data_IF_816451263613
#
_entry.id   IF_816451263613
#
_cell.length_a   1.000
_cell.length_b   1.000
_cell.length_c   1.000
_cell.angle_alpha   90.00
_cell.angle_beta   90.00
_cell.angle_gamma   90.00
#
_symmetry.space_group_name_H-M   'P 1'
#
loop_
_entity.id
_entity.type
_entity.pdbx_description
1 polymer ?
#
# COMPACT_ATOMS: atom_id res chain seq x y z
N UNK A 1 -10.69 -17.42 26.67
CA UNK A 1 -10.26 -16.16 27.62
C UNK A 1 -9.28 -15.51 26.80
N UNK A 2 -9.69 -13.95 26.81
CA UNK A 2 -8.76 -13.06 25.82
C UNK A 2 -7.65 -12.40 26.42
N UNK A 3 -6.34 -13.17 26.42
CA UNK A 3 -5.46 -13.04 26.97
C UNK A 3 -4.78 -11.72 26.93
N UNK A 4 -3.91 -10.94 27.49
CA UNK A 4 -2.82 -9.65 27.39
C UNK A 4 -1.73 -9.97 26.25
N UNK A 5 -1.92 -11.42 26.25
CA UNK A 5 -0.66 -11.45 25.10
C UNK A 5 -0.90 -11.88 24.07
N UNK A 6 -1.60 -11.55 22.55
CA UNK A 6 -2.22 -11.94 21.68
C UNK A 6 -0.86 -13.00 21.04
N UNK A 7 -0.70 -13.94 20.69
CA UNK A 7 0.72 -14.22 19.41
C UNK A 7 -0.46 -15.26 18.40
N UNK A 8 0.10 -15.41 16.93
CA UNK A 8 -0.12 -15.94 15.77
C UNK A 8 -1.16 -17.03 16.52
N UNK A 9 -0.80 -17.97 17.15
CA UNK A 9 -1.14 -18.96 17.58
C UNK A 9 -2.25 -18.84 18.72
N UNK A 10 -2.34 -18.20 19.32
CA UNK A 10 -3.52 -17.49 20.24
C UNK A 10 -4.78 -17.18 18.94
N UNK A 11 -4.85 -16.86 18.48
CA UNK A 11 -5.99 -16.11 17.82
C UNK A 11 -6.09 -17.11 16.53
N UNK A 12 -5.15 -18.04 16.16
CA UNK A 12 -5.64 -18.82 15.15
C UNK A 12 -6.60 -20.22 15.90
N UNK A 13 -6.03 -20.70 17.21
CA UNK A 13 -6.93 -21.40 18.35
C UNK A 13 -8.07 -20.83 18.76
N UNK A 14 -8.29 -19.50 19.02
CA UNK A 14 -9.51 -18.80 18.90
C UNK A 14 -10.45 -18.54 17.49
N UNK A 15 -10.20 -18.57 16.76
CA UNK A 15 -10.78 -18.54 15.32
C UNK A 15 -11.51 -20.38 14.98
N UNK A 16 -10.24 -21.21 15.87
CA UNK A 16 -10.56 -22.75 15.43
C UNK A 16 -11.93 -22.98 16.60
N UNK A 17 -11.46 -22.48 18.00
CA UNK A 17 -12.80 -22.80 18.52
C UNK A 17 -13.79 -22.16 18.05
N UNK A 18 -13.84 -20.86 17.46
CA UNK A 18 -15.42 -20.17 16.45
C UNK A 18 -15.97 -20.95 15.82
N UNK A 19 -15.16 -21.24 15.37
CA UNK A 19 -15.35 -22.87 13.73
C UNK A 19 -16.02 -23.71 14.68
N UNK A 20 -15.51 -24.59 15.49
CA UNK A 20 -16.42 -25.74 16.15
C UNK A 20 -17.49 -25.24 16.58
N UNK A 21 -17.59 -24.09 17.49
CA UNK A 21 -18.61 -23.73 18.34
C UNK A 21 -19.68 -23.48 17.27
N UNK A 22 -19.33 -22.76 15.87
CA UNK A 22 -20.33 -22.52 15.08
C UNK A 22 -21.05 -23.62 14.46
N UNK A 23 -19.92 -24.46 14.36
CA UNK A 23 -20.65 -25.66 13.52
C UNK A 23 -21.17 -26.31 14.35
N UNK A 24 -21.08 -26.81 15.57
CA UNK A 24 -22.26 -27.22 16.45
C UNK A 24 -23.33 -26.13 16.68
N UNK A 25 -23.62 -24.76 16.67
CA UNK A 25 -24.82 -24.42 16.40
C UNK A 25 -25.67 -24.34 15.51
N UNK A 26 -25.14 -24.62 14.52
CA UNK A 26 -25.83 -25.27 12.71
C UNK A 26 -25.95 -26.18 12.71
N UNK A 27 -25.60 -27.46 13.57
CA UNK A 27 -25.68 -28.84 13.53
C UNK A 27 -24.67 -28.74 12.15
N UNK A 28 -23.84 -28.37 11.96
CA UNK A 28 -22.89 -29.02 10.32
C UNK A 28 -23.89 -28.67 9.07
N UNK A 29 -24.91 -28.00 9.08
CA UNK A 29 -25.67 -28.07 7.77
C UNK A 29 -25.39 -26.87 7.13
N UNK A 30 -24.36 -26.05 7.30
CA UNK A 30 -24.11 -24.56 6.61
C UNK A 30 -22.35 -24.87 7.04
N UNK A 31 -21.84 -24.78 6.08
CA UNK A 31 -20.13 -24.70 6.28
C UNK A 31 -20.01 -23.00 6.93
N UNK A 32 -18.46 -23.20 7.52
CA UNK A 32 -18.10 -22.11 8.10
C UNK A 32 -18.14 -20.72 6.91
N UNK A 33 -18.52 -19.97 7.38
CA UNK A 33 -18.39 -18.47 6.28
C UNK A 33 -16.46 -18.55 6.25
N UNK A 34 -16.38 -18.30 4.94
CA UNK A 34 -14.65 -17.82 4.25
C UNK A 34 -14.91 -16.45 4.26
N UNK A 35 -14.79 -15.12 4.70
CA UNK A 35 -15.06 -13.85 4.26
C UNK A 35 -13.96 -13.77 3.15
N UNK A 36 -14.32 -13.21 1.55
CA UNK A 36 -13.72 -12.67 0.94
C UNK A 36 -12.50 -12.06 1.04
N UNK A 37 -12.72 -11.17 1.78
CA UNK A 37 -11.86 -10.20 2.52
C UNK A 37 -11.69 -9.68 4.30
N UNK A 38 -10.47 -9.76 5.01
CA UNK A 38 -10.33 -9.19 6.41
C UNK A 38 -9.67 -8.46 6.30
N UNK A 39 -10.18 -7.16 7.01
CA UNK A 39 -9.64 -5.83 7.30
C UNK A 39 -8.85 -5.60 8.53
N UNK A 40 -7.61 -4.94 8.52
CA UNK A 40 -7.30 -4.59 9.95
C UNK A 40 -6.37 -3.60 9.95
N UNK A 41 -6.54 -3.55 11.38
CA UNK A 41 -5.55 -1.78 11.42
C UNK A 41 -3.99 -2.06 11.67
N UNK A 42 -3.74 -3.07 10.79
CA UNK A 42 -2.08 -2.71 11.02
C UNK A 42 -2.04 -4.38 11.31
N UNK A 43 -2.30 -4.69 12.76
CA UNK A 43 -1.67 -5.87 13.50
C UNK A 43 -2.05 -7.12 12.56
N UNK A 44 0.01 -7.37 12.48
CA UNK A 44 0.39 -8.15 11.92
C UNK A 44 -0.10 -9.69 12.58
N UNK A 45 0.29 -9.75 13.90
CA UNK A 45 -0.61 -11.02 14.23
C UNK A 45 -2.03 -11.20 13.74
N UNK A 46 -2.85 -10.37 13.88
CA UNK A 46 -4.22 -10.55 13.08
C UNK A 46 -3.92 -10.67 11.41
N UNK A 47 -3.35 -10.48 10.77
CA UNK A 47 -2.94 -10.65 9.57
C UNK A 47 -2.25 -11.81 9.50
N UNK A 48 -1.51 -12.49 10.06
CA UNK A 48 -0.98 -13.76 10.01
C UNK A 48 -2.22 -14.95 10.34
N UNK A 49 -2.47 -14.83 11.51
CA UNK A 49 -3.70 -15.07 11.68
C UNK A 49 -4.86 -15.59 10.56
N UNK A 50 -5.32 -14.56 10.48
CA UNK A 50 -6.30 -14.90 9.46
C UNK A 50 -6.21 -15.52 8.09
N UNK A 51 -4.62 -15.46 7.62
CA UNK A 51 -3.98 -15.84 6.98
C UNK A 51 -4.14 -17.48 6.68
N UNK A 52 -3.35 -17.80 7.93
CA UNK A 52 -3.67 -18.98 8.53
C UNK A 52 -4.76 -19.87 8.69
N UNK A 53 -5.57 -19.29 8.70
CA UNK A 53 -6.67 -20.19 9.25
C UNK A 53 -7.94 -19.97 8.30
N UNK A 54 -7.68 -18.88 7.40
CA UNK A 54 -8.69 -18.93 6.07
C UNK A 54 -8.19 -19.71 4.82
N UNK A 55 -6.85 -19.22 4.64
CA UNK A 55 -6.28 -19.45 3.50
C UNK A 55 -5.44 -21.10 3.48
N UNK A 56 -4.77 -21.40 4.76
CA UNK A 56 -3.74 -22.01 4.79
C UNK A 56 -2.71 -21.57 4.71
N UNK A 57 -2.45 -20.28 4.66
CA UNK A 57 -1.08 -19.62 4.37
C UNK A 57 -0.28 -19.45 5.88
N UNK A 58 0.83 -20.32 5.70
CA UNK A 58 1.83 -20.56 7.28
C UNK A 58 2.57 -19.38 7.62
N UNK A 59 2.85 -18.19 6.35
CA UNK A 59 3.85 -17.34 6.27
C UNK A 59 3.60 -16.35 5.33
N UNK A 60 3.73 -14.41 5.68
CA UNK A 60 3.60 -14.07 4.80
C UNK A 60 4.02 -14.11 3.85
N UNK A 61 5.16 -14.70 3.65
CA UNK A 61 5.82 -15.03 1.72
C UNK A 61 5.03 -16.05 1.24
N UNK A 62 4.10 -16.65 1.79
CA UNK A 62 3.34 -17.66 1.04
C UNK A 62 1.87 -16.70 0.39
N UNK A 63 1.54 -16.19 1.49
CA UNK A 63 0.42 -15.01 0.94
C UNK A 63 1.17 -14.12 -0.54
N UNK A 64 2.15 -13.60 -0.27
CA UNK A 64 2.75 -12.46 -0.99
C UNK A 64 3.41 -13.36 -2.43
N UNK A 65 3.67 -15.00 -2.22
CA UNK A 65 3.94 -15.48 -3.79
C UNK A 65 2.96 -15.98 -4.63
N UNK A 66 1.31 -16.08 -3.31
CA UNK A 66 -0.02 -16.36 -4.22
C UNK A 66 -0.13 -14.96 -5.13
N UNK A 67 -0.10 -13.92 -3.99
CA UNK A 67 -0.81 -12.67 -4.74
C UNK A 67 0.14 -12.07 -5.38
N UNK A 68 1.29 -12.63 -5.67
CA UNK A 68 2.19 -12.03 -7.10
C UNK A 68 1.79 -13.10 -7.88
N UNK A 69 0.94 -14.77 -8.35
CA UNK A 69 0.51 -15.46 -9.36
C UNK A 69 -0.80 -14.95 -9.63
N UNK A 70 -1.21 -13.59 -9.09
CA UNK A 70 -2.57 -12.89 -9.25
C UNK A 70 -2.35 -11.72 -9.96
N UNK A 71 -1.29 -10.92 -9.52
CA UNK A 71 -1.28 -9.98 -10.28
C UNK A 71 -0.56 -10.06 -11.98
N UNK A 72 0.14 -11.17 -12.01
CA UNK A 72 0.73 -12.18 -12.91
C UNK A 72 -0.44 -12.94 -13.83
N UNK A 73 -1.46 -12.48 -13.56
CA UNK A 73 -2.43 -13.49 -14.45
C UNK A 73 -2.39 -15.06 -14.54
N UNK A 74 -1.29 -15.68 -13.36
CA UNK A 74 -1.32 -17.12 -13.60
C UNK A 74 -1.81 -17.81 -12.76
N UNK A 75 -2.59 -17.18 -11.98
CA UNK A 75 -3.55 -17.89 -10.59
C UNK A 75 -4.53 -18.81 -11.19
N UNK A 76 -4.80 -19.92 -10.07
CA UNK A 76 -5.56 -20.68 -10.83
C UNK A 76 -6.87 -20.26 -9.64
N UNK A 77 -8.18 -21.21 -9.93
CA UNK A 77 -9.83 -20.99 -9.04
C UNK A 77 -9.02 -20.93 -7.83
N UNK A 78 -8.43 -21.90 -7.08
CA UNK A 78 -8.44 -21.94 -6.30
C UNK A 78 -8.14 -20.67 -5.28
N UNK A 79 -6.71 -20.12 -6.06
CA UNK A 79 -5.84 -18.98 -5.23
C UNK A 79 -6.95 -17.99 -5.47
N UNK A 80 -7.50 -17.67 -6.12
CA UNK A 80 -8.82 -16.59 -6.29
C UNK A 80 -9.98 -16.99 -5.32
N UNK A 81 -9.99 -18.25 -4.52
CA UNK A 81 -10.93 -18.39 -3.58
C UNK A 81 -10.63 -18.03 -2.42
N UNK A 82 -9.47 -17.90 -2.21
CA UNK A 82 -8.87 -17.51 -0.60
C UNK A 82 -8.83 -16.38 -0.63
N UNK A 83 -9.33 -15.41 0.90
CA UNK A 83 -9.57 -14.53 1.79
C UNK A 83 -7.72 -13.65 1.50
N UNK A 84 -8.54 -12.18 1.20
CA UNK A 84 -7.87 -11.50 0.81
C UNK A 84 -7.76 -10.50 2.63
N UNK A 85 -6.48 -10.72 3.10
CA UNK A 85 -5.84 -9.80 3.63
C UNK A 85 -5.67 -8.50 3.23
N UNK A 86 -5.94 -7.50 4.38
CA UNK A 86 -5.89 -5.93 3.97
C UNK A 86 -5.95 -5.10 5.29
N UNK A 87 -4.76 -4.04 4.85
CA UNK A 87 -5.03 -3.05 5.89
C UNK A 87 -5.08 -1.86 5.66
N UNK A 88 -6.20 -1.62 6.75
CA UNK A 88 -7.34 -0.29 6.31
C UNK A 88 -5.93 1.03 5.87
N UNK A 89 -6.68 1.74 5.18
CA UNK A 89 -6.35 2.69 4.61
C UNK A 89 -5.39 3.78 5.46
N UNK A 90 -6.41 3.91 6.61
CA UNK A 90 -5.99 5.11 7.70
C UNK A 90 -4.86 5.48 8.96
N UNK A 91 -4.53 3.80 8.94
CA UNK A 91 -3.58 2.78 9.73
C UNK A 91 -2.37 2.86 8.81
N UNK A 92 -2.56 2.43 7.51
CA UNK A 92 -1.38 2.66 6.72
C UNK A 92 -0.60 3.96 6.40
N UNK A 93 -1.48 4.54 6.15
CA UNK A 93 -1.63 6.66 6.08
C UNK A 93 -1.02 7.44 7.84
N UNK A 94 -0.63 6.83 8.59
CA UNK A 94 -0.73 7.17 10.31
C UNK A 94 1.23 6.25 9.95
N UNK A 95 1.07 5.37 9.09
CA UNK A 95 2.42 4.44 9.99
C UNK A 95 3.17 5.56 8.80
N UNK A 96 3.07 6.04 7.13
CA UNK A 96 3.43 6.49 5.68
C UNK A 96 3.93 7.97 6.85
N UNK A 97 2.79 8.26 7.23
CA UNK A 97 2.90 9.71 8.32
C UNK A 97 4.33 9.87 8.57
N UNK A 98 4.69 8.96 9.87
CA UNK A 98 5.06 8.40 10.71
C UNK A 98 7.07 8.49 10.35
N UNK A 99 7.11 7.28 8.96
CA UNK A 99 7.68 7.48 8.53
C UNK A 99 8.62 8.42 7.88
N UNK A 100 7.27 9.47 7.03
CA UNK A 100 7.99 10.72 6.20
C UNK A 100 8.41 11.77 7.24
N UNK A 101 7.67 11.77 8.18
CA UNK A 101 8.61 12.88 9.57
C UNK A 101 9.87 12.63 10.00
N UNK A 102 10.55 11.39 9.70
CA UNK A 102 11.73 11.19 10.08
C UNK A 102 12.47 12.14 9.00
N UNK A 103 11.99 12.11 7.55
CA UNK A 103 13.07 12.17 6.33
C UNK A 103 12.39 13.49 5.83
N UNK A 104 11.26 14.21 6.28
CA UNK A 104 11.31 15.65 5.53
C UNK A 104 10.28 16.46 6.42
N UNK A 105 10.76 17.98 6.42
CA UNK A 105 10.08 19.00 7.37
C UNK A 105 8.79 18.67 7.23
N UNK A 106 7.51 19.04 8.20
CA UNK A 106 6.35 19.22 8.17
C UNK A 106 5.76 19.45 7.03
N UNK A 107 5.92 20.75 6.21
CA UNK A 107 5.40 21.01 5.46
C UNK A 107 5.69 19.99 3.90
N UNK A 108 6.64 19.46 3.78
CA UNK A 108 6.50 18.34 2.86
C UNK A 108 6.65 17.03 2.98
N UNK A 109 5.65 16.72 4.29
CA UNK A 109 4.93 15.23 4.72
C UNK A 109 3.99 14.99 3.78
N UNK A 110 3.35 16.13 3.50
CA UNK A 110 2.06 16.18 2.51
C UNK A 110 2.34 15.72 1.46
N UNK A 111 3.70 15.57 1.14
CA UNK A 111 4.26 15.21 -0.46
C UNK A 111 4.14 13.69 -0.33
N UNK A 112 5.00 12.88 0.64
CA UNK A 112 4.98 11.82 0.58
C UNK A 112 3.88 10.75 0.97
N UNK A 113 2.55 11.71 1.97
CA UNK A 113 1.48 11.07 2.01
C UNK A 113 0.40 11.20 0.17
N UNK A 114 0.94 12.25 -0.89
CA UNK A 114 0.23 12.26 -1.74
C UNK A 114 0.93 11.20 -2.58
N UNK A 115 2.19 10.77 -2.90
CA UNK A 115 2.68 9.90 -3.63
C UNK A 115 2.57 8.26 -3.23
N UNK A 116 2.00 8.59 -2.16
CA UNK A 116 1.51 6.69 -1.79
C UNK A 116 0.41 6.69 -1.43
N UNK A 117 -0.82 8.00 -1.42
CA UNK A 117 -1.81 7.79 -1.86
C UNK A 117 -2.11 7.21 -3.08
N UNK A 118 -1.37 7.83 -4.19
CA UNK A 118 -1.22 7.04 -5.73
C UNK A 118 -0.57 5.49 -6.04
N UNK A 119 0.27 5.41 -5.03
CA UNK A 119 0.17 3.77 -5.07
C UNK A 119 -0.85 3.31 -4.49
N UNK A 120 -1.33 3.52 -3.34
CA UNK A 120 -2.83 2.96 -2.72
C UNK A 120 -3.80 2.79 -3.78
N UNK A 121 -3.81 3.52 -4.81
CA UNK A 121 -4.47 3.77 -5.75
C UNK A 121 -4.75 3.03 -7.12
N UNK A 122 -3.23 2.53 -6.94
CA UNK A 122 -3.08 1.59 -8.35
C UNK A 122 -3.91 0.35 -7.96
N UNK A 123 -4.46 0.32 -9.29
CA UNK A 123 -5.43 -1.23 -9.28
C UNK A 123 -4.65 -2.16 -10.29
N UNK A 124 -3.86 -2.16 -10.67
CA UNK A 124 -2.48 -2.95 -11.83
C UNK A 124 -1.21 -2.99 -10.98
N UNK A 125 -0.49 -4.16 -11.08
CA UNK A 125 1.09 -4.22 -10.87
C UNK A 125 1.81 -3.48 -11.76
N UNK A 126 1.34 -3.02 -12.23
CA UNK A 126 1.47 -2.05 -13.96
C UNK A 126 1.84 -0.67 -13.46
N UNK A 127 0.34 -0.13 -13.06
CA UNK A 127 -0.07 1.28 -12.72
C UNK A 127 1.14 1.38 -12.10
N UNK A 128 1.12 0.44 -10.41
CA UNK A 128 2.10 0.50 -9.38
C UNK A 128 3.24 0.94 -10.54
N UNK A 129 4.05 0.27 -10.36
CA UNK A 129 5.26 0.56 -11.43
C UNK A 129 5.46 1.62 -11.49
N UNK A 130 5.07 2.24 -12.96
CA UNK A 130 4.90 3.35 -13.57
C UNK A 130 4.98 4.75 -12.46
N UNK A 131 3.58 4.77 -11.47
CA UNK A 131 3.46 5.28 -10.20
C UNK A 131 5.03 5.48 -9.99
N UNK A 132 5.83 4.14 -9.28
CA UNK A 132 6.85 4.11 -8.51
C UNK A 132 8.34 4.34 -9.40
N UNK A 133 8.33 4.54 -10.88
CA UNK A 133 9.11 4.64 -11.74
C UNK A 133 9.36 6.48 -11.47
N UNK A 134 8.14 7.32 -11.86
CA UNK A 134 7.99 8.44 -11.86
C UNK A 134 8.49 8.87 -10.01
N UNK A 135 7.55 8.76 -8.97
CA UNK A 135 8.09 8.80 -7.93
C UNK A 135 9.78 8.63 -7.36
N UNK A 136 10.39 7.80 -8.24
CA UNK A 136 11.52 7.26 -8.07
C UNK A 136 12.46 8.66 -8.42
N UNK A 137 11.98 9.14 -10.14
CA UNK A 137 12.82 9.95 -10.37
C UNK A 137 12.81 10.98 -9.95
N UNK A 138 11.18 11.88 -9.25
CA UNK A 138 11.72 12.80 -8.17
C UNK A 138 12.15 12.67 -7.30
N UNK A 139 12.25 11.46 -6.73
CA UNK A 139 12.85 12.06 -5.24
C UNK A 139 14.63 11.72 -5.53
N UNK A 140 15.07 11.02 -6.44
CA UNK A 140 16.53 10.60 -6.59
C UNK A 140 17.14 11.64 -7.66
N UNK A 141 16.35 12.99 -8.52
CA UNK A 141 16.81 13.93 -9.23
C UNK A 141 17.33 15.28 -7.75
N UNK A 142 18.40 15.06 -8.14
CA UNK A 142 18.88 16.44 -7.54
C UNK A 142 18.64 18.36 -7.78
N UNK A 143 18.23 17.83 -9.22
CA UNK A 143 17.67 19.46 -9.81
C UNK A 143 16.31 19.04 -10.18
N UNK A 144 15.72 19.96 -10.71
CA UNK A 144 14.22 20.19 -10.95
C UNK A 144 14.63 20.14 -12.78
N UNK A 145 15.44 19.36 -13.29
CA UNK A 145 15.38 18.98 -15.01
C UNK A 145 13.74 18.40 -15.21
N UNK A 146 14.01 18.31 -16.75
CA UNK A 146 13.48 18.05 -17.38
C UNK A 146 12.54 16.30 -17.41
N UNK A 147 13.17 15.71 -16.60
CA UNK A 147 12.95 14.05 -15.91
C UNK A 147 12.24 14.08 -14.83
N UNK A 148 12.89 15.15 -13.59
CA UNK A 148 11.81 15.73 -12.45
C UNK A 148 10.39 16.20 -13.06
N UNK A 149 10.13 16.88 -14.00
CA UNK A 149 9.45 18.08 -14.35
C UNK A 149 8.45 17.42 -14.75
N UNK A 150 8.70 16.03 -16.40
CA UNK A 150 7.94 15.20 -16.35
C UNK A 150 7.55 14.37 -15.84
N UNK A 151 8.07 13.41 -14.66
CA UNK A 151 7.50 13.00 -13.51
C UNK A 151 6.46 13.42 -12.67
N UNK A 152 6.42 14.84 -12.61
CA UNK A 152 6.05 15.73 -11.78
C UNK A 152 4.63 15.64 -12.26
N UNK A 153 4.67 16.18 -13.82
CA UNK A 153 3.51 16.22 -14.77
C UNK A 153 2.85 14.75 -14.42
N UNK A 154 3.47 13.85 -14.71
CA UNK A 154 2.58 12.38 -14.74
C UNK A 154 1.88 11.92 -13.69
N UNK A 155 2.55 11.99 -12.48
CA UNK A 155 1.84 11.82 -10.84
C UNK A 155 1.13 12.71 -10.40
N UNK A 156 1.34 14.46 -11.03
CA UNK A 156 -0.50 14.97 -11.12
C UNK A 156 -1.48 14.75 -12.30
N UNK A 157 -1.22 13.95 -13.23
CA UNK A 157 -2.19 13.70 -13.95
C UNK A 157 -3.05 12.45 -13.18
N UNK A 158 -2.01 11.20 -12.66
CA UNK A 158 -3.10 10.20 -11.99
C UNK A 158 -3.40 10.97 -10.92
N UNK A 159 -2.82 11.85 -9.95
CA UNK A 159 -3.70 11.99 -8.95
C UNK A 159 -4.94 12.97 -9.43
N UNK A 160 -5.47 13.46 -10.74
CA UNK A 160 -6.54 14.09 -11.48
C UNK A 160 -7.36 13.05 -11.74
N UNK A 161 -6.81 11.89 -12.49
CA UNK A 161 -7.27 10.91 -12.46
C UNK A 161 -8.14 9.80 -11.92
N UNK A 162 -7.64 9.75 -10.50
CA UNK A 162 -8.17 9.58 -9.03
C UNK A 162 -9.21 10.08 -8.66
N UNK A 163 -8.71 11.49 -8.92
CA UNK A 163 -10.01 13.07 -8.03
C UNK A 163 -11.23 13.11 -9.12
N UNK A 164 -11.16 12.88 -10.68
CA UNK A 164 -12.40 12.56 -11.53
C UNK A 164 -13.09 11.37 -11.66
N UNK A 165 -12.32 10.18 -11.05
CA UNK A 165 -12.99 8.63 -10.60
C UNK A 165 -14.20 8.77 -9.60
N UNK A 166 -15.51 9.05 -9.78
CA UNK A 166 -16.58 8.86 -9.04
C UNK A 166 -16.52 8.02 -8.24
N UNK A 167 -15.76 6.65 -8.36
CA UNK A 167 -16.07 5.46 -7.30
C UNK A 167 -14.63 6.14 -6.40
N UNK A 168 -13.61 6.63 -7.36
CA UNK A 168 -12.11 6.85 -6.26
C UNK A 168 -12.52 8.22 -5.25
N UNK A 169 -12.63 7.80 -3.89
CA UNK A 169 -12.47 8.80 -3.10
C UNK A 169 -11.36 9.31 -2.10
N UNK A 170 -10.52 9.80 -2.31
CA UNK A 170 -8.97 10.24 -1.68
C UNK A 170 -8.96 11.08 -1.17
N UNK A 171 -9.21 10.92 0.04
CA UNK A 171 -9.26 12.47 0.68
C UNK A 171 -7.67 13.33 0.64
N UNK A 172 -6.61 12.65 0.42
CA UNK A 172 -5.40 13.03 0.29
C UNK A 172 -5.15 13.78 -1.15
N UNK A 173 -5.47 12.99 -2.34
CA UNK A 173 -5.10 13.49 -3.77
C UNK A 173 -6.34 14.35 -3.54
N UNK A 174 -7.64 14.39 -3.29
CA UNK A 174 -8.57 15.69 -3.69
C UNK A 174 -7.84 16.79 -2.52
N UNK A 175 -7.13 17.01 -1.76
CA UNK A 175 -6.61 18.15 -0.75
C UNK A 175 -5.12 18.49 -1.02
N UNK A 176 -4.54 17.98 -2.07
CA UNK A 176 -3.42 17.70 -2.33
C UNK A 176 -2.91 18.22 -3.66
N UNK A 177 -2.57 19.24 -4.05
CA UNK A 177 -1.97 19.69 -5.48
C UNK A 177 -0.75 20.25 -5.71
N UNK A 178 -0.61 19.39 -6.40
CA UNK A 178 0.96 19.69 -6.73
C UNK A 178 1.07 20.44 -8.27
N UNK A 179 1.78 21.50 -8.60
CA UNK A 179 2.26 21.77 -9.93
C UNK A 179 3.02 21.14 -10.94
N UNK A 180 2.82 21.75 -12.10
CA UNK A 180 4.32 21.66 -12.73
C UNK A 180 5.38 21.70 -12.90
N UNK A 181 5.90 22.88 -11.17
CA UNK A 181 7.12 22.86 -11.22
C UNK A 181 7.15 22.39 -9.81
N UNK A 182 6.71 21.13 -9.22
CA UNK A 182 6.02 20.43 -7.98
C UNK A 182 6.18 21.24 -6.40
N UNK A 183 5.52 22.88 -6.66
CA UNK A 183 5.28 23.60 -6.00
C UNK A 183 3.34 23.22 -5.02
N UNK A 184 3.49 23.31 -4.00
CA UNK A 184 2.45 23.02 -3.09
C UNK A 184 1.06 24.04 -3.27
N UNK A 185 0.01 23.46 -3.57
CA UNK A 185 -0.90 24.65 -3.06
C UNK A 185 -1.98 24.10 -1.71
N UNK A 186 -1.45 24.90 -0.58
CA UNK A 186 -2.39 24.32 0.25
C UNK A 186 -3.61 24.41 0.40
N UNK A 187 -4.53 23.15 1.14
CA UNK A 187 -5.43 23.63 1.18
C UNK A 187 -5.71 23.82 3.24
N UNK A 188 -5.75 24.37 4.11
CA UNK A 188 -6.11 24.90 5.24
C UNK A 188 -6.95 23.71 5.74
N UNK A 189 -7.85 22.62 5.61
CA UNK A 189 -8.20 21.55 5.80
C UNK A 189 -6.94 20.38 6.10
N UNK A 190 -5.72 20.52 5.46
CA UNK A 190 -4.84 19.39 5.62
C UNK A 190 -4.13 19.70 7.07
N UNK A 191 -3.84 20.60 7.18
CA UNK A 191 -2.95 21.44 8.36
C UNK A 191 -3.76 20.91 9.89
N UNK A 192 -4.80 20.73 10.08
CA UNK A 192 -5.80 19.99 11.26
C UNK A 192 -5.49 19.16 11.11
N UNK A 193 -5.43 17.71 10.69
CA UNK A 193 -5.37 16.79 10.31
C UNK A 193 -3.23 16.27 10.05
N UNK A 194 -2.84 16.94 9.91
CA UNK A 194 -1.66 16.59 10.06
C UNK A 194 -1.12 16.80 11.55
N UNK A 195 -1.67 17.93 12.40
CA UNK A 195 -1.66 18.04 13.34
C UNK A 195 -2.87 17.17 14.68
N UNK A 196 -3.59 17.23 14.05
CA UNK A 196 -4.66 16.44 15.28
C UNK A 196 -4.55 14.31 15.55
N UNK A 197 -2.85 14.15 14.54
CA UNK A 197 -3.14 12.50 15.36
C UNK A 197 -0.84 11.94 15.50
N UNK A 198 -0.75 13.33 16.21
CA UNK A 198 0.51 13.06 17.11
C UNK A 198 -0.06 12.48 18.26
N UNK A 199 -0.30 11.62 18.61
CA UNK A 199 -0.40 10.27 19.53
C UNK A 199 0.64 9.06 19.51
N UNK A 200 1.71 9.73 19.94
CA UNK A 200 2.77 8.26 19.47
C UNK A 200 2.92 7.03 20.10
N UNK A 201 2.05 6.82 21.05
CA UNK A 201 2.02 5.40 21.61
C UNK A 201 1.83 4.02 20.81
N UNK A 202 0.75 4.06 19.85
CA UNK A 202 0.43 3.08 18.92
C UNK A 202 1.80 2.79 18.12
N UNK A 203 1.93 3.81 17.51
CA UNK A 203 3.53 4.07 16.54
C UNK A 203 4.40 2.80 16.51
N UNK A 204 5.57 3.09 17.93
CA UNK A 204 6.39 1.65 18.12
C UNK A 204 5.85 0.40 17.56
N UNK A 205 4.88 -0.27 17.99
CA UNK A 205 4.32 -1.22 17.59
C UNK A 205 4.18 -2.07 16.11
N UNK A 206 3.53 -1.25 15.55
CA UNK A 206 3.63 -1.11 13.89
C UNK A 206 4.77 -1.56 13.36
N UNK A 207 5.46 -1.06 13.92
CA UNK A 207 7.26 -0.41 13.54
C UNK A 207 7.89 -1.68 13.30
N UNK A 208 7.87 -2.41 14.54
CA UNK A 208 8.86 -3.30 15.03
C UNK A 208 7.82 -4.57 14.64
N UNK A 209 6.52 -4.48 13.85
CA UNK A 209 5.66 -5.39 13.21
C UNK A 209 6.32 -5.67 11.55
N UNK A 210 6.40 -4.36 11.21
CA UNK A 210 6.71 -4.46 10.08
C UNK A 210 8.26 -4.65 9.50
N UNK A 211 8.76 -4.34 10.63
CA UNK A 211 10.49 -5.11 10.41
C UNK A 211 10.43 -6.33 10.38
N UNK A 212 9.76 -7.34 10.49
CA UNK A 212 9.06 -8.66 11.03
C UNK A 212 9.47 -9.53 9.61
N UNK A 213 8.32 -8.10 8.88
CA UNK A 213 8.03 -9.09 7.32
C UNK A 213 9.71 -8.61 6.31
N UNK A 214 10.40 -7.98 6.92
CA UNK A 214 11.55 -7.68 6.01
C UNK A 214 12.30 -9.01 5.85
N UNK A 215 11.98 -10.39 6.63
CA UNK A 215 13.02 -11.49 6.39
C UNK A 215 12.09 -12.08 5.66
N UNK A 216 11.06 -11.93 5.06
CA UNK A 216 10.15 -12.57 4.13
C UNK A 216 10.46 -12.55 2.68
N UNK A 217 10.79 -13.42 1.74
CA UNK A 217 10.68 -13.84 0.25
C UNK A 217 9.21 -13.08 -0.11
N UNK A 218 9.31 -11.99 -1.05
CA UNK A 218 8.89 -10.99 -1.14
C UNK A 218 9.21 -10.94 -2.85
N UNK A 219 8.29 -11.70 -4.01
CA UNK A 219 8.49 -11.38 -5.44
C UNK A 219 8.03 -9.62 -5.89
N UNK A 220 7.50 -9.00 -4.52
CA UNK A 220 7.19 -7.69 -4.95
C UNK A 220 8.32 -6.87 -4.59
N UNK A 221 9.15 -7.13 -3.67
CA UNK A 221 10.77 -6.70 -3.01
C UNK A 221 10.99 -6.75 -4.07
N UNK A 222 11.72 -7.87 -4.82
CA UNK A 222 12.45 -8.02 -5.90
C UNK A 222 12.02 -7.48 -7.42
N UNK A 223 10.63 -7.46 -7.77
CA UNK A 223 10.22 -6.14 -8.86
C UNK A 223 10.11 -4.95 -8.48
N UNK A 224 10.05 -4.23 -7.34
CA UNK A 224 10.24 -3.19 -7.35
C UNK A 224 11.62 -2.51 -6.63
N UNK A 225 12.30 -3.39 -6.71
CA UNK A 225 13.73 -2.98 -6.08
C UNK A 225 14.65 -2.80 -7.57
N UNK A 226 14.22 -3.70 -8.99
CA UNK A 226 14.47 -3.89 -10.13
C UNK A 226 14.14 -2.45 -10.52
N UNK A 227 13.13 -2.29 -10.43
CA UNK A 227 12.26 -0.73 -11.23
C UNK A 227 13.26 0.09 -9.87
N UNK A 228 13.69 0.36 -9.26
CA UNK A 228 14.25 1.79 -8.02
C UNK A 228 15.90 1.43 -8.90
N UNK A 229 16.26 0.54 -9.24
CA UNK A 229 17.54 0.31 -9.41
C UNK A 229 17.87 1.08 -10.49
N UNK A 230 17.21 0.73 -11.83
CA UNK A 230 16.96 1.26 -13.35
C UNK A 230 17.06 2.90 -13.44
N UNK A 231 15.71 3.19 -12.08
CA UNK A 231 15.41 4.52 -12.04
C UNK A 231 16.92 4.91 -11.53
N UNK A 232 17.42 4.42 -10.31
CA UNK A 232 18.58 5.17 -9.83
C UNK A 232 19.63 5.32 -11.21
N UNK A 233 19.50 4.21 -12.05
CA UNK A 233 20.65 3.95 -13.07
C UNK A 233 20.41 5.34 -14.03
N UNK A 234 19.15 5.45 -14.46
CA UNK A 234 18.63 6.84 -15.46
C UNK A 234 19.41 8.10 -14.71
N UNK A 235 18.74 8.22 -13.69
CA UNK A 235 18.74 9.96 -13.01
C UNK A 235 20.57 9.85 -12.55
N UNK A 236 21.26 9.03 -12.35
CA UNK A 236 22.51 9.00 -12.69
C UNK A 236 23.25 9.94 -14.07
N UNK A 237 22.95 9.33 -14.80
CA UNK A 237 22.96 9.73 -16.51
C UNK A 237 22.71 11.37 -16.15
N UNK A 238 21.42 11.71 -16.29
CA UNK A 238 21.27 13.24 -16.13
C UNK A 238 21.71 13.86 -15.12
N UNK A 239 22.57 13.60 -14.04
CA UNK A 239 23.51 14.15 -13.14
C UNK A 239 24.72 15.28 -13.82
N UNK A 240 24.97 14.83 -15.29
CA UNK A 240 25.55 14.90 -16.07
C UNK A 240 25.62 16.27 -17.25
N UNK A 241 24.20 16.55 -17.21
CA UNK A 241 23.87 17.63 -17.74
C UNK A 241 24.08 19.01 -16.98
N UNK A 242 24.48 20.09 -17.68
CA UNK A 242 25.16 21.61 -17.26
C UNK A 242 24.46 21.65 -16.18
N UNK A 243 24.65 21.49 -15.01
CA UNK A 243 23.40 22.19 -13.96
C UNK A 243 23.15 23.85 -13.80
N UNK A 244 23.84 24.05 -14.34
CA UNK A 244 23.72 25.99 -14.30
C UNK A 244 22.45 26.86 -14.71
N UNK A 245 21.59 25.72 -14.89
CA UNK A 245 20.04 25.96 -15.83
C UNK A 245 18.89 25.67 -14.48
N UNK A 246 18.96 24.56 -13.72
CA UNK A 246 18.03 23.99 -13.28
C UNK A 246 18.29 24.36 -11.97
N UNK A 247 16.56 24.54 -10.89
CA UNK A 247 16.90 24.91 -9.62
C UNK A 247 16.95 23.64 -8.56
N UNK A 248 17.45 23.62 -7.60
CA UNK A 248 17.34 22.38 -6.41
C UNK A 248 16.00 22.03 -6.52
N UNK A 249 16.21 20.41 -6.00
CA UNK A 249 14.48 19.77 -6.06
C UNK A 249 14.37 20.10 -4.62
N UNK A 250 13.49 20.35 -4.45
CA UNK A 250 12.82 20.22 -2.62
C UNK A 250 12.69 19.33 -2.40
N UNK A 251 12.20 17.86 -2.97
CA UNK A 251 12.06 16.79 -2.03
C UNK A 251 13.06 15.46 -2.77
N UNK A 252 14.14 15.95 -3.39
CA UNK A 252 15.68 15.02 -3.20
C UNK A 252 15.67 14.55 -1.85
N UNK A 253 15.57 13.14 -2.08
CA UNK A 253 15.34 12.39 -0.81
C UNK A 253 15.58 10.43 -1.08
N UNK A 254 16.89 10.52 -1.34
CA UNK A 254 17.00 9.10 -1.68
C UNK A 254 16.92 8.18 -0.34
N UNK A 255 17.21 8.32 0.37
CA UNK A 255 16.78 7.44 2.08
C UNK A 255 15.48 7.24 2.02
N UNK A 256 14.56 8.13 2.06
CA UNK A 256 12.95 7.82 2.22
C UNK A 256 12.69 6.85 1.47
N UNK A 257 13.32 7.03 -0.19
CA UNK A 257 12.83 5.99 -1.09
C UNK A 257 13.12 4.18 -1.03
N UNK A 258 14.62 3.96 -0.38
CA UNK A 258 15.09 2.85 0.48
C UNK A 258 13.87 2.58 1.48
N UNK A 259 13.45 3.93 2.10
CA UNK A 259 12.39 3.07 3.52
C UNK A 259 10.75 2.31 2.67
N UNK A 260 10.77 3.71 2.39
CA UNK A 260 9.51 2.91 1.14
C UNK A 260 8.93 1.50 0.27
N UNK A 261 10.21 1.15 0.26
CA UNK A 261 11.03 0.11 -0.58
C UNK A 261 10.76 -1.13 -0.25
N UNK A 262 11.69 -1.16 1.07
CA UNK A 262 11.58 -1.96 2.23
C UNK A 262 10.53 -2.37 3.17
N UNK A 263 10.14 -1.03 3.66
CA UNK A 263 8.71 -1.10 4.20
C UNK A 263 7.43 -1.22 3.75
N UNK A 264 7.23 -1.14 2.77
CA UNK A 264 6.04 -0.87 2.07
C UNK A 264 5.40 -1.43 1.06
N UNK A 265 6.55 -1.22 -0.16
CA UNK A 265 6.67 -2.19 -1.69
C UNK A 265 6.55 -3.62 -1.45
N UNK A 266 7.57 -4.04 -0.42
CA UNK A 266 7.51 -5.43 -0.24
C UNK A 266 6.21 -6.20 0.19
N UNK A 267 5.11 -5.70 0.56
CA UNK A 267 3.86 -5.92 1.39
C UNK A 267 3.01 -4.89 0.34
N UNK A 268 3.08 -4.69 -0.52
CA UNK A 268 2.18 -3.88 -1.35
C UNK A 268 0.83 -4.51 -1.45
N UNK A 269 0.68 -5.69 -1.80
CA UNK A 269 -1.02 -6.18 -1.40
C UNK A 269 -1.75 -6.01 -0.39
N UNK A 270 -1.41 -5.61 0.53
CA UNK A 270 -1.69 -5.75 1.96
C UNK A 270 -2.15 -4.61 2.12
N UNK A 271 -1.96 -3.46 1.44
CA UNK A 271 -2.17 -2.05 1.78
C UNK A 271 -2.93 -1.01 0.94
N UNK A 272 -2.56 -1.88 -0.49
CA UNK A 272 -3.02 -1.33 -1.78
C UNK A 272 -4.57 -1.76 -2.58
N UNK A 273 -4.89 -1.27 -3.28
CA UNK A 273 -6.05 -1.80 -4.60
C UNK A 273 -5.61 -3.03 -5.47
N UNK A 274 -4.18 -3.35 -5.40
CA UNK A 274 -3.64 -4.83 -6.23
C UNK A 274 -5.00 -5.85 -5.85
N UNK A 275 -4.99 -6.57 -4.81
CA UNK A 275 -6.02 -7.54 -4.59
C UNK A 275 -7.73 -7.15 -3.99
N UNK A 276 -7.73 -6.27 -4.44
CA UNK A 276 -9.06 -5.32 -4.04
C UNK A 276 -9.85 -5.25 -4.76
N UNK A 277 -11.66 -5.67 -4.78
CA UNK A 277 -12.58 -5.22 -5.67
C UNK A 277 -12.38 -6.27 -6.91
N UNK A 278 -12.70 -6.15 -8.18
CA UNK A 278 -13.07 -7.07 -9.57
C UNK A 278 -11.28 -7.50 -9.88
N UNK A 279 -11.15 -8.77 -9.29
CA UNK A 279 -9.51 -9.37 -10.49
C UNK A 279 -9.99 -9.54 -11.47
N UNK A 280 -10.99 -9.27 -12.30
CA UNK A 280 -11.46 -9.69 -13.41
C UNK A 280 -10.52 -8.68 -14.62
N UNK A 281 -9.87 -7.43 -13.79
CA UNK A 281 -8.57 -6.58 -14.45
C UNK A 281 -7.71 -7.27 -14.94
N UNK A 282 -7.48 -8.47 -14.06
CA UNK A 282 -6.19 -9.68 -14.68
C UNK A 282 -6.51 -10.70 -15.59
N UNK A 283 -7.47 -10.52 -16.05
CA UNK A 283 -8.41 -11.37 -17.01
C UNK A 283 -9.25 -12.33 -16.16
N UNK A 284 -9.71 -12.34 -14.97
CA UNK A 284 -10.63 -13.52 -14.68
C UNK A 284 -11.63 -13.58 -14.89
N UNK A 285 -12.52 -14.40 -15.40
CA UNK A 285 -13.98 -14.07 -15.93
C UNK A 285 -15.14 -14.47 -15.10
N UNK A 286 -14.98 -15.10 -14.22
CA UNK A 286 -15.70 -15.90 -13.42
C UNK A 286 -15.17 -15.42 -11.94
N UNK A 287 -14.93 -14.39 -10.79
CA UNK A 287 -14.41 -13.90 -10.17
C UNK A 287 -15.51 -13.04 -9.26
N UNK A 288 -16.61 -13.40 -8.54
CA UNK A 288 -17.63 -12.16 -8.34
C UNK A 288 -16.56 -11.11 -7.60
N UNK A 289 -17.57 -10.10 -7.82
CA UNK A 289 -17.11 -8.77 -7.34
C UNK A 289 -16.89 -9.19 -5.63
N UNK A 290 -15.66 -9.08 -4.82
CA UNK A 290 -15.59 -9.15 -3.10
C UNK A 290 -16.34 -7.77 -2.99
N UNK A 291 -17.51 -8.09 -2.32
CA UNK A 291 -18.44 -6.73 -1.80
C UNK A 291 -17.88 -6.17 -0.68
N UNK A 292 -17.31 -4.80 -0.91
CA UNK A 292 -16.94 -4.44 0.13
C UNK A 292 -18.03 -3.75 1.33
N UNK A 293 -17.23 -3.42 2.58
CA UNK A 293 -17.71 -2.91 3.72
C UNK A 293 -17.85 -1.17 3.38
N UNK A 294 -18.99 -0.42 4.21
CA UNK A 294 -19.70 0.83 3.93
C UNK A 294 -18.16 1.42 3.79
N UNK A 295 -16.97 1.42 4.67
CA UNK A 295 -16.00 2.26 4.79
C UNK A 295 -15.09 2.52 3.33
N UNK A 296 -15.53 1.60 2.50
CA UNK A 296 -15.01 1.37 0.93
C UNK A 296 -16.02 1.42 0.09
N UNK A 297 -17.55 1.98 0.17
CA UNK A 297 -18.25 2.08 -0.78
C UNK A 297 -17.77 2.72 -2.18
N UNK A 298 -16.57 3.54 -2.27
CA UNK A 298 -16.33 4.32 -3.44
C UNK A 298 -15.19 3.61 -4.42
N UNK A 299 -14.88 2.14 -4.49
CA UNK A 299 -14.24 1.02 -4.80
C UNK A 299 -14.29 0.00 -5.59
N UNK A 300 -15.59 0.29 -6.37
CA UNK A 300 -17.13 -0.38 -7.04
C UNK A 300 -16.34 -0.25 -8.73
N UNK A 301 -15.41 -0.71 -8.96
CA UNK A 301 -15.48 -1.38 -10.66
C UNK A 301 -13.93 -2.22 -11.02
#
# INVERSE_FOLDING_TARGET
>A
MLSTTHTTMDLVQWLQDFEAAYRNLYEFKAPFPRPPIVHSDGSLVFQLAAMRFFNGDNTMSAFLKRSWIIVNKKATNEDLSKTVVHSCFAHFSKGVKHQATKFFTKKKVAFALWIMSLLVNSNTVEEMASMWEHICTVLLSPTQNTAYSVSISCLSYAADNVNNDPDKDNFIIRNVKVDSKGEYQYSSTLDQIIDSNIDDDDTENSISEQNACDESESPFRDYFTSVFNDQKTKCAMFANENFQKYNENPYYNPDYLKCILSLYLSVAPIWSNLLMGNLGRYGYRNVEPIQHCGCHNSRTT
#
